data_IF_705017818674
#
_entry.id   IF_705017818674
#
_cell.length_a   1.000
_cell.length_b   1.000
_cell.length_c   1.000
_cell.angle_alpha   90.00
_cell.angle_beta   90.00
_cell.angle_gamma   90.00
#
_symmetry.space_group_name_H-M   'P 1'
#
loop_
_entity.id
_entity.type
_entity.pdbx_description
1 polymer ?
#
# COMPACT_ATOMS: atom_id res chain seq x y z
N UNK A 1 6.62 2.06 -6.20
CA UNK A 1 5.51 1.52 -5.47
C UNK A 1 4.83 2.87 -5.31
N UNK A 2 3.11 2.71 -4.96
CA UNK A 2 1.68 3.61 -5.06
C UNK A 2 1.88 3.23 -3.57
N UNK A 3 1.09 4.37 -3.03
CA UNK A 3 0.27 4.29 -1.35
C UNK A 3 -0.36 5.68 -1.49
N UNK A 4 -1.86 4.21 -1.01
CA UNK A 4 -3.07 4.90 -1.24
C UNK A 4 -4.09 4.83 0.24
N UNK A 5 -4.46 6.21 0.70
CA UNK A 5 -5.84 6.72 1.18
C UNK A 5 -6.49 5.92 0.56
N UNK A 6 -7.67 5.32 1.36
CA UNK A 6 -8.93 5.16 1.05
C UNK A 6 -9.95 4.90 1.88
N UNK A 7 -11.28 5.42 1.68
CA UNK A 7 -12.35 5.06 2.52
C UNK A 7 -12.64 4.12 2.65
N UNK A 8 -12.98 3.14 1.83
CA UNK A 8 -13.32 1.96 1.79
C UNK A 8 -12.27 0.93 0.95
N UNK A 9 -11.93 -0.19 1.70
CA UNK A 9 -10.87 -1.53 0.68
C UNK A 9 -11.29 -2.37 -0.25
N UNK A 10 -13.16 -2.51 -0.60
CA UNK A 10 -13.58 -3.38 -1.32
C UNK A 10 -12.40 -3.26 -2.62
N UNK A 11 -12.89 -2.26 -3.22
CA UNK A 11 -12.76 -2.01 -4.54
C UNK A 11 -10.97 -2.15 -5.06
N UNK A 12 -10.24 -1.95 -4.17
CA UNK A 12 -9.18 -2.22 -4.07
C UNK A 12 -8.72 -3.25 -3.92
N UNK A 13 -9.32 -4.39 -2.84
CA UNK A 13 -9.09 -5.88 -2.69
C UNK A 13 -9.75 -6.43 -3.90
N UNK A 14 -10.58 -5.98 -4.58
CA UNK A 14 -11.29 -6.49 -6.02
C UNK A 14 -10.13 -6.69 -7.11
N UNK A 15 -9.36 -5.56 -7.31
CA UNK A 15 -9.05 -4.75 -8.15
C UNK A 15 -7.68 -5.49 -8.48
N UNK A 16 -7.67 -6.16 -9.77
CA UNK A 16 -6.15 -6.80 -10.33
C UNK A 16 -4.88 -6.42 -10.48
N UNK A 17 -4.13 -6.90 -10.78
CA UNK A 17 -2.45 -5.78 -11.14
C UNK A 17 -2.82 -4.85 -12.31
N UNK A 18 -3.27 -5.29 -13.17
CA UNK A 18 -2.60 -4.70 -14.42
C UNK A 18 -3.90 -3.06 -14.27
N UNK A 19 -4.93 -3.36 -13.66
CA UNK A 19 -6.48 -2.66 -13.71
C UNK A 19 -6.11 -1.36 -12.89
N UNK A 20 -5.10 -1.86 -11.45
CA UNK A 20 -4.66 -0.71 -10.37
C UNK A 20 -4.02 -0.05 -10.83
N UNK A 21 -2.89 -0.70 -11.88
CA UNK A 21 -1.69 0.13 -12.50
C UNK A 21 -2.02 1.29 -13.45
N UNK A 22 -2.92 0.98 -14.20
CA UNK A 22 -3.65 1.66 -15.70
C UNK A 22 -3.42 2.86 -15.14
N UNK A 23 -3.31 3.90 -15.98
CA UNK A 23 -2.77 5.44 -16.09
C UNK A 23 -4.33 5.99 -15.78
N UNK A 24 -5.67 5.51 -16.69
CA UNK A 24 -6.65 5.78 -16.76
C UNK A 24 -7.49 5.43 -15.73
N UNK A 25 -7.08 4.10 -14.91
CA UNK A 25 -8.05 3.55 -13.80
C UNK A 25 -8.77 4.11 -13.07
N UNK A 26 -10.10 3.40 -12.98
CA UNK A 26 -11.14 3.58 -12.41
C UNK A 26 -11.61 3.13 -11.01
N UNK A 27 -10.58 2.20 -10.71
CA UNK A 27 -11.26 1.09 -9.95
C UNK A 27 -10.71 1.38 -8.84
N UNK A 28 -10.42 2.24 -8.07
CA UNK A 28 -10.53 3.01 -6.49
C UNK A 28 -10.98 4.35 -6.67
N UNK A 29 -10.96 5.14 -7.71
CA UNK A 29 -10.92 6.37 -7.60
C UNK A 29 -12.08 6.98 -6.64
N UNK A 30 -13.36 6.29 -6.75
CA UNK A 30 -14.35 6.30 -5.87
C UNK A 30 -14.06 6.53 -4.19
N UNK A 31 -13.20 5.33 -4.25
CA UNK A 31 -12.66 5.61 -2.64
C UNK A 31 -11.55 6.30 -1.87
N UNK A 32 -10.45 6.42 -3.31
CA UNK A 32 -9.13 7.52 -3.08
C UNK A 32 -9.49 8.95 -2.72
N UNK A 33 -8.66 8.60 -1.07
CA UNK A 33 -8.05 9.98 -0.54
C UNK A 33 -7.58 10.85 -1.29
N UNK A 34 -6.36 9.79 -0.76
CA UNK A 34 -4.69 10.57 -1.34
C UNK A 34 -4.35 9.29 -1.55
N UNK A 35 -3.05 9.71 -2.99
CA UNK A 35 -2.23 8.81 -3.58
C UNK A 35 -0.84 9.20 -3.44
N UNK A 36 0.14 8.67 -3.25
CA UNK A 36 1.74 8.84 -3.56
C UNK A 36 2.30 7.71 -3.95
N UNK A 37 3.39 8.10 -5.02
CA UNK A 37 4.27 7.76 -5.64
C UNK A 37 5.72 7.63 -4.80
N UNK A 38 6.00 6.10 -4.64
CA UNK A 38 7.74 6.36 -4.27
C UNK A 38 8.25 5.04 -5.03
N UNK A 39 9.90 5.72 -5.99
CA UNK A 39 10.57 4.99 -6.02
C UNK A 39 11.52 4.93 -4.98
N UNK A 40 11.36 3.18 -5.02
CA UNK A 40 12.37 2.46 -3.97
C UNK A 40 13.46 2.18 -5.23
N UNK A 41 14.79 2.39 -4.33
CA UNK A 41 15.97 1.56 -5.25
C UNK A 41 16.01 -0.14 -4.14
N UNK A 42 17.03 -1.05 -4.66
CA UNK A 42 17.48 -2.18 -4.07
C UNK A 42 18.78 -1.77 -3.33
N UNK A 43 18.01 -1.77 -1.97
CA UNK A 43 18.61 -1.85 -0.80
C UNK A 43 18.92 -0.34 0.20
N UNK A 44 17.68 0.39 -0.69
CA UNK A 44 17.10 1.74 -0.17
C UNK A 44 16.33 1.29 0.88
N UNK A 45 16.23 1.91 1.89
CA UNK A 45 14.96 2.59 2.95
C UNK A 45 14.83 3.72 2.75
N UNK A 46 12.76 3.85 2.64
CA UNK A 46 12.37 4.75 2.43
C UNK A 46 11.40 5.40 4.00
N UNK A 47 11.26 6.30 4.41
CA UNK A 47 10.68 6.98 5.33
C UNK A 47 9.34 7.49 4.81
N UNK A 48 8.12 7.62 4.86
CA UNK A 48 7.31 7.85 4.67
C UNK A 48 6.29 8.81 5.77
N UNK A 49 6.35 10.21 5.78
CA UNK A 49 5.90 11.09 6.86
C UNK A 49 4.46 11.38 6.11
N UNK A 50 3.74 11.25 6.46
CA UNK A 50 2.58 11.86 5.54
C UNK A 50 1.38 11.58 6.27
N UNK A 51 0.81 12.90 6.67
CA UNK A 51 -0.95 12.72 7.89
C UNK A 51 -1.46 11.81 6.53
N UNK A 52 -2.34 10.75 7.74
CA UNK A 52 -3.61 10.33 7.72
C UNK A 52 -4.62 11.20 7.40
N UNK A 53 -5.47 11.41 6.29
CA UNK A 53 -6.89 12.21 5.80
C UNK A 53 -7.98 11.44 7.11
N UNK A 54 -8.41 12.79 7.34
CA UNK A 54 -9.22 12.26 8.32
C UNK A 54 -10.91 11.21 7.49
N UNK A 55 -10.90 11.39 6.54
CA UNK A 55 -11.74 10.62 5.91
C UNK A 55 -11.16 9.20 5.51
N UNK A 56 -9.61 8.97 5.36
CA UNK A 56 -9.50 7.79 5.08
C UNK A 56 -9.18 6.75 6.84
N UNK A 57 -9.98 5.94 6.19
CA UNK A 57 -10.11 4.53 7.04
C UNK A 57 -9.46 3.16 7.23
N UNK A 58 -8.22 3.46 5.18
CA UNK A 58 -7.40 2.42 5.01
C UNK A 58 -6.22 2.90 4.49
N UNK A 59 -4.68 2.33 4.74
CA UNK A 59 -3.83 2.42 3.86
C UNK A 59 -3.65 1.55 3.14
N UNK A 60 -3.54 1.33 1.93
CA UNK A 60 -3.01 0.47 1.45
C UNK A 60 -1.39 0.57 0.00
N UNK A 61 -0.89 -0.36 0.32
CA UNK A 61 0.38 -0.11 -0.54
C UNK A 61 0.80 -1.22 -1.69
N UNK A 62 0.84 -0.85 -2.83
CA UNK A 62 1.12 -1.64 -3.85
C UNK A 62 2.56 -1.72 -4.58
N UNK A 63 3.05 -2.52 -4.55
CA UNK A 63 4.11 -2.67 -5.38
C UNK A 63 4.16 -2.62 -6.66
N UNK A 64 4.71 -1.92 -7.45
CA UNK A 64 4.86 -1.98 -8.98
C UNK A 64 6.10 -3.36 -9.48
N UNK A 65 5.27 -4.36 -9.33
CA UNK A 65 7.13 -5.58 -9.77
C UNK A 65 6.61 -6.43 -11.19
N UNK A 66 8.11 -6.54 -11.73
CA UNK A 66 7.86 -6.89 -13.04
C UNK A 66 7.34 -8.32 -13.31
N UNK A 67 7.60 -8.89 -11.83
CA UNK A 67 6.80 -10.23 -11.89
C UNK A 67 5.90 -10.54 -10.71
N UNK A 68 4.69 -9.95 -10.58
CA UNK A 68 3.88 -10.09 -9.36
C UNK A 68 3.85 -11.45 -9.13
N UNK A 69 3.52 -11.96 -7.94
CA UNK A 69 2.55 -12.96 -7.79
C UNK A 69 1.02 -12.94 -7.16
N UNK A 70 0.45 -13.41 -8.30
CA UNK A 70 -1.16 -12.96 -8.75
C UNK A 70 -1.83 -14.11 -7.84
N UNK A 71 -1.38 -15.33 -7.69
CA UNK A 71 -2.25 -16.17 -6.89
C UNK A 71 -2.12 -16.13 -5.68
N UNK A 72 -0.95 -15.44 -4.71
CA UNK A 72 -0.75 -15.37 -3.27
C UNK A 72 -1.27 -13.76 -2.83
N UNK A 73 -1.47 -12.91 -4.15
CA UNK A 73 -1.92 -11.60 -4.04
C UNK A 73 -0.98 -10.59 -2.86
N UNK A 74 0.61 -11.04 -3.22
CA UNK A 74 1.52 -10.44 -2.22
C UNK A 74 2.46 -9.59 -2.68
N UNK A 75 1.43 -8.46 -3.62
CA UNK A 75 1.92 -7.43 -4.65
C UNK A 75 1.56 -6.01 -3.38
N UNK A 76 0.60 -6.79 -2.81
CA UNK A 76 -0.01 -5.40 -2.15
C UNK A 76 -0.41 -5.90 -0.52
N UNK A 77 -0.82 -4.89 0.46
CA UNK A 77 -0.93 -4.75 1.60
C UNK A 77 -1.83 -3.63 1.89
N UNK A 78 -2.85 -3.90 2.77
CA UNK A 78 -3.63 -2.65 3.60
C UNK A 78 -3.46 -3.14 5.24
N UNK A 79 -3.46 -1.58 4.92
CA UNK A 79 -3.65 -1.63 6.86
C UNK A 79 -4.93 -0.84 6.81
N UNK A 80 -5.84 -1.26 7.86
CA UNK A 80 -6.81 -0.48 8.65
C UNK A 80 -6.10 1.20 9.68
N UNK A 81 -7.03 1.94 9.74
CA UNK A 81 -6.60 3.08 10.63
C UNK A 81 -5.88 2.53 11.93
N UNK A 82 -6.91 1.51 12.26
CA UNK A 82 -6.10 1.02 14.08
C UNK A 82 -5.26 0.18 13.73
N UNK A 83 -4.83 -0.27 12.79
CA UNK A 83 -3.11 -0.62 12.71
C UNK A 83 -2.30 0.03 12.60
N UNK A 84 -2.40 1.69 12.57
CA UNK A 84 -1.42 2.36 12.68
C UNK A 84 -1.29 3.43 13.56
N UNK A 85 -0.09 3.28 14.57
CA UNK A 85 0.40 4.21 15.68
C UNK A 85 0.89 5.67 15.42
N UNK A 86 0.40 5.92 16.15
CA UNK A 86 0.75 7.36 16.16
C UNK A 86 2.81 7.49 16.01
N UNK A 87 3.21 7.10 16.78
CA UNK A 87 4.53 7.05 17.29
C UNK A 87 5.47 6.30 16.75
N UNK A 88 4.40 5.17 16.46
CA UNK A 88 5.70 4.01 15.88
C UNK A 88 5.12 3.86 14.24
N UNK A 89 6.05 3.85 13.66
CA UNK A 89 5.94 3.37 12.24
C UNK A 89 5.68 2.07 11.48
N UNK A 90 5.09 2.01 10.43
CA UNK A 90 4.88 -0.16 10.07
C UNK A 90 5.67 0.25 9.13
N UNK A 91 6.57 -1.05 8.94
CA UNK A 91 7.50 -1.55 8.45
C UNK A 91 7.22 -1.96 7.42
N UNK A 92 7.47 -2.10 6.45
CA UNK A 92 7.02 -2.79 4.88
C UNK A 92 8.15 -3.21 4.31
N UNK A 93 8.31 -4.53 4.50
CA UNK A 93 9.65 -5.02 3.49
C UNK A 93 9.40 -5.08 1.80
N UNK A 94 9.84 -4.78 0.71
CA UNK A 94 10.21 -5.25 -0.29
C UNK A 94 10.78 -5.90 -0.79
N UNK A 95 10.56 -7.35 -0.98
CA UNK A 95 12.13 -8.31 -1.59
C UNK A 95 10.85 -9.57 -2.41
N UNK A 96 11.64 -9.81 -2.86
CA UNK A 96 11.43 -10.99 -4.34
C UNK A 96 10.28 -11.60 -4.44
N UNK A 97 9.86 -9.95 -5.59
CA UNK A 97 9.10 -9.27 -5.90
C UNK A 97 7.43 -9.12 -4.94
N UNK A 98 7.56 -9.34 -3.80
CA UNK A 98 6.73 -9.24 -2.69
C UNK A 98 6.58 -8.03 -2.15
N UNK A 99 5.67 -8.10 -1.03
CA UNK A 99 5.38 -6.86 0.34
C UNK A 99 4.81 -8.09 1.04
N UNK A 100 6.25 -7.70 2.66
CA UNK A 100 5.66 -8.21 3.96
C UNK A 100 5.35 -6.98 4.85
N UNK A 101 4.68 -6.77 5.82
CA UNK A 101 4.13 -6.24 6.79
C UNK A 101 5.21 -7.05 7.98
N UNK A 102 6.58 -6.19 8.66
CA UNK A 102 6.89 -6.72 9.39
C UNK A 102 6.07 -6.44 10.81
N UNK A 103 6.35 -7.50 11.77
CA UNK A 103 5.58 -7.36 13.27
C UNK A 103 5.62 -6.46 13.72
N UNK A 104 5.08 -5.41 14.72
CA UNK A 104 5.16 -4.29 15.42
C UNK A 104 6.33 -5.30 16.52
N UNK A 105 7.68 -4.71 16.20
CA UNK A 105 8.26 -5.07 17.15
C UNK A 105 7.89 -4.22 18.97
N UNK A 106 7.36 -4.67 19.97
CA UNK A 106 7.04 -4.55 21.12
C UNK A 106 8.18 -4.91 21.83
N UNK A 107 9.01 -3.54 22.32
CA UNK A 107 10.10 -3.27 22.81
C UNK A 107 9.87 -2.57 24.38
#
# INVERSE_FOLDING_TARGET
>A
MRIYQLKDRKAFDSTDYPSLFADDSQAIKADLVAEKDIQLRPGESFSLDMPLEETAQYVAVAGMFMAPDDTNDSWRLVLSRDDLEPDTPRIIEASNNRLTLQPVNDK
#
